data_IF_361092538534
#
_entry.id   IF_361092538534
#
_cell.length_a   1.000
_cell.length_b   1.000
_cell.length_c   1.000
_cell.angle_alpha   90.00
_cell.angle_beta   90.00
_cell.angle_gamma   90.00
#
_symmetry.space_group_name_H-M   'P 1'
#
loop_
_entity.id
_entity.type
_entity.pdbx_description
1 polymer ?
#
# COMPACT_ATOMS: atom_id res chain seq x y z
N UNK A 1 -11.15 -3.12 30.96
CA UNK A 1 -9.99 -4.05 30.43
C UNK A 1 -8.61 -3.32 29.73
N UNK A 2 -7.35 -4.05 30.21
CA UNK A 2 -6.12 -3.27 30.02
C UNK A 2 -6.02 -4.21 28.02
N UNK A 3 -5.70 -2.94 27.59
CA UNK A 3 -5.17 -3.39 26.13
C UNK A 3 -3.81 -3.53 26.29
N UNK A 4 -3.37 -4.70 26.96
CA UNK A 4 -1.74 -4.94 26.70
C UNK A 4 -1.70 -3.94 25.01
N UNK A 5 -0.56 -3.25 25.45
CA UNK A 5 0.71 -2.68 24.32
C UNK A 5 1.50 -3.88 23.66
N UNK A 6 0.52 -4.62 22.80
CA UNK A 6 1.05 -5.51 21.96
C UNK A 6 1.18 -4.19 20.80
N UNK A 7 2.36 -4.24 19.83
CA UNK A 7 2.46 -3.63 18.70
C UNK A 7 2.07 -4.49 18.26
N UNK A 8 1.38 -4.25 17.22
CA UNK A 8 0.60 -5.05 16.08
C UNK A 8 2.12 -5.32 15.00
N UNK A 9 1.73 -6.13 14.27
CA UNK A 9 2.45 -6.56 13.56
C UNK A 9 2.95 -5.55 12.49
N UNK A 10 1.77 -5.28 11.86
CA UNK A 10 1.11 -4.24 10.75
C UNK A 10 1.94 -2.67 11.06
N UNK A 11 1.94 -2.84 11.82
CA UNK A 11 2.62 -1.16 12.63
C UNK A 11 3.97 -1.32 12.17
N UNK A 12 4.63 -2.53 13.11
CA UNK A 12 6.01 -2.39 13.13
C UNK A 12 6.44 -2.62 11.40
N UNK A 13 5.26 -3.34 10.52
CA UNK A 13 5.91 -3.73 9.43
C UNK A 13 6.10 -2.04 8.47
N UNK A 14 4.75 -1.32 8.91
CA UNK A 14 5.31 0.18 8.69
C UNK A 14 6.33 1.28 8.87
N UNK A 15 6.54 0.85 10.30
CA UNK A 15 7.97 1.55 10.62
C UNK A 15 9.33 1.15 9.79
N UNK A 16 9.15 -0.29 10.20
CA UNK A 16 10.20 -0.89 8.91
C UNK A 16 10.64 -0.35 7.78
N UNK A 17 9.08 -0.81 6.71
CA UNK A 17 9.56 -0.58 5.51
C UNK A 17 9.45 1.67 5.46
N UNK A 18 9.22 2.36 6.13
CA UNK A 18 9.56 3.82 6.69
C UNK A 18 11.50 3.42 6.43
N UNK A 19 11.72 3.38 7.51
CA UNK A 19 13.05 3.17 7.82
C UNK A 19 14.38 2.52 6.66
N UNK A 20 13.70 1.51 6.34
CA UNK A 20 14.18 0.97 5.08
C UNK A 20 14.52 2.14 3.60
N UNK A 21 13.30 2.38 3.64
CA UNK A 21 13.03 3.23 1.95
C UNK A 21 13.65 4.80 2.20
N UNK A 22 14.02 5.54 3.95
CA UNK A 22 14.47 6.44 3.74
C UNK A 22 15.46 6.39 3.70
N UNK A 23 16.53 5.35 4.51
CA UNK A 23 17.78 5.17 4.53
C UNK A 23 18.44 5.00 3.09
N UNK A 24 17.45 4.30 2.12
CA UNK A 24 17.97 4.08 0.89
C UNK A 24 18.04 5.01 0.26
N UNK A 25 17.15 6.20 0.19
CA UNK A 25 16.53 7.35 -0.76
C UNK A 25 17.65 8.65 -0.41
N UNK A 26 18.37 8.76 0.21
CA UNK A 26 19.49 9.30 0.23
C UNK A 26 20.95 8.94 0.57
N UNK A 27 20.91 7.65 -0.01
CA UNK A 27 21.92 6.42 -0.10
C UNK A 27 22.63 6.50 -1.18
N UNK A 28 24.15 6.30 -1.62
CA UNK A 28 24.46 5.12 -2.81
C UNK A 28 24.11 3.88 -2.75
N UNK A 29 24.22 3.14 -3.31
CA UNK A 29 23.60 1.92 -3.33
C UNK A 29 24.41 0.90 -2.87
N UNK A 30 25.12 0.12 -1.55
CA UNK A 30 25.78 -0.46 -1.34
C UNK A 30 25.48 -1.84 -1.25
N UNK A 31 26.59 -2.88 -1.37
CA UNK A 31 25.49 -4.27 -1.42
C UNK A 31 25.20 -4.68 -0.04
N UNK A 32 25.03 -3.81 0.98
CA UNK A 32 24.85 -4.40 1.95
C UNK A 32 22.92 -4.00 2.07
N UNK A 33 22.75 -2.87 0.98
CA UNK A 33 21.26 -2.96 0.94
C UNK A 33 19.85 -3.93 0.27
N UNK A 34 21.41 -4.94 0.39
CA UNK A 34 20.35 -6.30 -0.54
C UNK A 34 19.94 -7.30 0.56
N UNK A 35 20.91 -7.22 1.97
CA UNK A 35 21.02 -8.13 2.74
C UNK A 35 19.04 -8.27 3.20
N UNK A 36 18.92 -7.24 3.78
CA UNK A 36 17.28 -7.50 3.93
C UNK A 36 16.62 -8.00 3.04
N UNK A 37 16.83 -7.68 1.76
CA UNK A 37 15.79 -8.29 1.08
C UNK A 37 16.09 -9.40 0.38
N UNK A 38 17.49 -10.16 0.11
CA UNK A 38 17.46 -11.25 0.21
C UNK A 38 16.79 -12.44 1.81
N UNK A 39 16.84 -11.98 2.48
CA UNK A 39 16.04 -12.35 3.74
C UNK A 39 14.75 -12.52 3.37
N UNK A 40 13.79 -11.15 2.87
CA UNK A 40 12.28 -10.86 2.67
C UNK A 40 12.39 -12.00 1.93
N UNK A 41 12.96 -12.09 0.30
CA UNK A 41 12.91 -12.64 -0.74
C UNK A 41 13.34 -14.79 -0.71
N UNK A 42 13.41 -14.76 0.61
CA UNK A 42 13.41 -16.03 1.15
C UNK A 42 12.51 -16.69 2.05
N UNK A 43 12.27 -15.78 2.88
CA UNK A 43 10.96 -15.90 3.81
C UNK A 43 9.56 -15.94 2.50
N UNK A 44 9.34 -15.45 1.54
CA UNK A 44 8.06 -15.33 0.35
C UNK A 44 8.48 -16.02 -0.57
N UNK A 45 9.46 -17.10 -0.77
CA UNK A 45 9.72 -17.91 -1.72
C UNK A 45 8.59 -17.99 -2.82
N UNK A 46 7.32 -18.59 -1.98
CA UNK A 46 6.04 -19.10 -3.13
C UNK A 46 5.32 -17.83 -3.46
N UNK A 47 5.63 -16.76 -3.24
CA UNK A 47 5.28 -15.51 -3.98
C UNK A 47 6.00 -14.66 -4.73
N UNK A 48 6.99 -15.33 -5.26
CA UNK A 48 8.35 -14.38 -6.04
C UNK A 48 7.56 -13.95 -7.01
N UNK A 49 7.68 -14.99 -7.80
CA UNK A 49 6.65 -14.86 -9.39
C UNK A 49 5.75 -13.64 -9.86
N UNK A 50 4.78 -13.89 -8.91
CA UNK A 50 3.79 -12.62 -8.48
C UNK A 50 4.25 -11.41 -8.52
N UNK A 51 5.44 -11.44 -6.90
CA UNK A 51 5.70 -10.22 -6.89
C UNK A 51 6.56 -9.66 -8.27
N UNK A 52 7.50 -10.47 -8.81
CA UNK A 52 8.19 -9.71 -10.07
C UNK A 52 7.51 -9.20 -10.88
N UNK A 53 6.36 -10.55 -11.08
CA UNK A 53 5.23 -9.83 -12.26
C UNK A 53 4.54 -8.02 -11.97
N UNK A 54 4.74 -7.92 -10.31
CA UNK A 54 3.86 -6.71 -10.09
C UNK A 54 4.97 -5.51 -10.16
N UNK A 55 6.33 -5.64 -10.15
CA UNK A 55 7.66 -4.97 -10.26
C UNK A 55 7.89 -4.47 -11.58
N UNK A 56 7.72 -5.64 -12.71
CA UNK A 56 7.50 -5.23 -14.08
C UNK A 56 6.63 -4.25 -14.60
N UNK A 57 5.40 -4.44 -14.08
CA UNK A 57 4.57 -3.17 -14.36
C UNK A 57 5.17 -1.97 -13.86
N UNK A 58 5.34 -2.13 -12.56
CA UNK A 58 6.02 -0.60 -12.04
C UNK A 58 6.96 -0.31 -12.88
N UNK A 59 8.02 -0.88 -13.46
CA UNK A 59 9.06 -0.72 -14.09
C UNK A 59 9.04 0.23 -14.85
N UNK A 60 7.64 0.53 -15.60
CA UNK A 60 7.52 1.00 -16.97
C UNK A 60 7.92 2.46 -17.05
N UNK A 61 7.24 3.30 -16.18
CA UNK A 61 8.01 4.44 -15.42
C UNK A 61 9.16 4.97 -15.29
N UNK A 62 10.20 3.82 -14.07
CA UNK A 62 10.89 4.09 -13.58
C UNK A 62 12.45 3.81 -15.40
N UNK A 63 11.57 2.63 -15.98
CA UNK A 63 12.83 2.65 -17.15
C UNK A 63 12.67 4.27 -17.96
N UNK A 64 11.98 4.83 -18.16
CA UNK A 64 11.65 6.34 -18.76
C UNK A 64 12.33 7.36 -17.99
N UNK A 65 12.44 6.81 -16.69
CA UNK A 65 13.25 7.94 -16.03
C UNK A 65 14.47 7.72 -15.95
N UNK A 66 15.25 6.52 -15.58
CA UNK A 66 16.21 5.98 -15.85
C UNK A 66 16.72 6.38 -17.66
N UNK A 67 16.24 6.02 -18.63
CA UNK A 67 16.35 6.64 -19.87
C UNK A 67 17.19 8.50 -19.75
N UNK A 68 15.80 9.01 -19.27
CA UNK A 68 15.89 10.19 -19.02
C UNK A 68 17.33 10.83 -19.06
N UNK A 69 17.85 10.19 -17.41
CA UNK A 69 19.18 10.28 -16.60
C UNK A 69 20.19 9.77 -17.22
N UNK A 70 20.25 8.73 -17.89
CA UNK A 70 21.13 8.18 -18.82
C UNK A 70 21.83 9.17 -20.02
N UNK A 71 20.80 10.13 -20.32
CA UNK A 71 21.37 11.06 -21.46
C UNK A 71 22.31 11.82 -20.38
N UNK A 72 22.10 12.30 -18.99
CA UNK A 72 22.82 13.32 -18.71
C UNK A 72 24.10 12.46 -17.82
N UNK A 73 24.34 11.63 -17.05
CA UNK A 73 25.25 10.53 -16.31
C UNK A 73 24.79 9.27 -16.36
N UNK A 74 25.29 8.67 -16.82
CA UNK A 74 25.87 6.69 -17.17
C UNK A 74 25.75 6.47 -15.65
N UNK A 75 26.28 7.00 -14.83
CA UNK A 75 26.50 6.13 -13.16
C UNK A 75 25.25 6.31 -12.44
N UNK A 76 25.31 7.77 -12.72
CA UNK A 76 23.48 7.84 -11.69
C UNK A 76 22.55 7.35 -12.05
N UNK A 77 22.18 7.25 -13.78
CA UNK A 77 21.19 6.08 -14.14
C UNK A 77 21.27 4.75 -13.40
N UNK A 78 22.19 4.34 -13.21
CA UNK A 78 22.62 2.83 -12.79
C UNK A 78 21.73 3.16 -11.08
N UNK A 79 22.66 3.79 -10.73
CA UNK A 79 22.14 4.03 -8.89
C UNK A 79 20.81 4.16 -8.85
N UNK A 80 20.03 4.99 -9.53
CA UNK A 80 18.82 5.24 -9.88
C UNK A 80 17.98 4.06 -10.05
N UNK A 81 18.52 3.38 -10.97
CA UNK A 81 17.51 2.24 -11.31
C UNK A 81 17.53 0.84 -10.05
N UNK A 82 19.01 0.87 -9.53
CA UNK A 82 19.14 -0.15 -7.93
C UNK A 82 18.30 0.32 -6.93
N UNK A 83 18.68 1.72 -6.79
CA UNK A 83 17.79 2.45 -5.84
C UNK A 83 16.31 1.82 -5.70
N UNK A 84 16.00 2.25 -5.91
CA UNK A 84 14.46 2.63 -7.23
C UNK A 84 13.64 1.47 -7.00
N UNK A 85 14.13 0.38 -7.88
CA UNK A 85 14.14 -1.03 -7.69
C UNK A 85 14.38 -1.57 -6.19
N UNK A 86 15.08 -1.34 -5.34
CA UNK A 86 15.63 -1.81 -4.05
C UNK A 86 14.65 -1.45 -3.42
N UNK A 87 14.07 -0.92 -3.63
CA UNK A 87 12.64 0.08 -2.36
C UNK A 87 11.50 -0.68 -2.69
N UNK A 88 11.10 -0.75 -4.03
CA UNK A 88 10.44 -0.92 -4.24
C UNK A 88 9.80 -2.77 -3.74
N UNK A 89 10.97 -3.22 -4.39
CA UNK A 89 10.73 -4.51 -4.06
C UNK A 89 10.82 -4.73 -2.51
N UNK A 90 11.12 -4.75 -1.51
CA UNK A 90 11.18 -4.11 -0.39
C UNK A 90 9.80 -3.98 0.06
N UNK A 91 9.00 -2.75 -0.18
CA UNK A 91 7.57 -2.26 0.07
C UNK A 91 6.92 -3.36 -0.50
N UNK A 92 7.41 -4.15 -1.83
CA UNK A 92 6.46 -4.87 -2.24
C UNK A 92 6.38 -6.34 -1.60
N UNK A 93 7.48 -7.28 -0.92
CA UNK A 93 7.78 -8.16 -0.30
C UNK A 93 6.80 -8.13 0.90
N UNK A 94 6.93 -6.99 1.86
CA UNK A 94 6.41 -6.56 2.99
C UNK A 94 4.61 -6.38 3.00
N UNK A 95 4.34 -5.86 2.00
CA UNK A 95 2.87 -5.71 1.76
C UNK A 95 2.05 -6.51 1.01
N UNK A 96 2.67 -7.23 -0.01
CA UNK A 96 2.03 -8.78 -0.68
C UNK A 96 1.18 -8.87 -0.35
N UNK A 97 1.12 -9.64 1.15
CA UNK A 97 -0.69 -10.17 1.70
C UNK A 97 -1.29 -9.37 2.17
N UNK A 98 -0.81 -8.22 2.59
CA UNK A 98 -1.46 -7.29 3.15
C UNK A 98 -2.74 -7.07 2.87
N UNK A 99 -3.93 -7.11 3.69
CA UNK A 99 -5.26 -6.21 3.07
C UNK A 99 -4.85 -4.71 3.55
N UNK A 100 -6.18 -4.04 2.26
CA UNK A 100 -6.04 -2.49 2.83
C UNK A 100 -5.96 -2.13 4.37
N UNK A 101 -7.45 -3.20 4.98
CA UNK A 101 -7.37 -2.92 6.47
C UNK A 101 -6.27 -2.99 7.50
N UNK A 102 -5.55 -3.84 7.08
CA UNK A 102 -4.10 -4.15 7.69
C UNK A 102 -3.42 -3.47 7.83
N UNK A 103 -3.03 -1.89 6.61
CA UNK A 103 -2.61 -0.56 7.00
C UNK A 103 -3.31 -0.16 8.43
N UNK A 104 -4.56 -0.37 7.87
CA UNK A 104 -5.54 1.35 8.79
C UNK A 104 -4.77 0.30 10.61
N UNK A 105 -4.76 -0.85 10.59
CA UNK A 105 -4.34 -1.54 11.69
C UNK A 105 -3.29 -1.27 12.14
N UNK A 106 -2.16 -0.82 11.30
CA UNK A 106 -0.91 -0.52 12.01
C UNK A 106 -0.80 0.96 12.15
N UNK A 107 -1.89 2.34 11.02
CA UNK A 107 -1.46 3.17 11.78
C UNK A 107 -2.39 3.48 13.43
N UNK A 108 -2.92 2.86 13.42
CA UNK A 108 -4.02 2.19 14.96
C UNK A 108 -2.90 2.11 15.66
N UNK A 109 -2.02 1.22 15.72
CA UNK A 109 -0.94 0.62 16.50
C UNK A 109 -0.12 1.89 16.65
N UNK A 110 0.26 2.52 15.75
CA UNK A 110 1.08 3.89 16.08
C UNK A 110 0.60 4.90 16.31
N UNK A 111 -0.57 4.57 17.28
CA UNK A 111 -0.86 5.84 18.20
C UNK A 111 -1.08 7.17 17.05
N UNK A 112 -1.66 6.71 16.25
CA UNK A 112 -2.51 8.20 14.72
C UNK A 112 -3.38 8.18 15.78
N UNK A 113 -4.03 9.73 15.53
CA UNK A 113 -5.70 10.34 15.93
C UNK A 113 -6.32 9.57 15.66
N UNK A 114 -7.02 8.93 16.54
CA UNK A 114 -8.21 8.44 16.56
C UNK A 114 -9.62 8.54 15.53
N UNK A 115 -9.60 9.70 15.41
CA UNK A 115 -10.37 10.74 14.40
C UNK A 115 -9.77 9.95 12.92
N UNK A 116 -8.57 10.02 12.35
CA UNK A 116 -7.86 9.87 11.75
C UNK A 116 -8.08 8.42 11.10
N UNK A 117 -7.96 7.19 11.59
CA UNK A 117 -7.83 6.06 12.05
C UNK A 117 -9.64 5.26 11.63
N UNK A 118 -10.31 6.73 11.91
CA UNK A 118 -11.78 5.90 11.76
C UNK A 118 -12.36 6.43 10.34
N UNK A 119 -11.48 7.76 10.06
CA UNK A 119 -11.85 8.48 8.65
C UNK A 119 -11.02 6.91 7.44
N UNK A 120 -9.93 6.81 7.97
CA UNK A 120 -9.16 6.24 6.61
C UNK A 120 -9.91 4.25 6.46
N UNK A 121 -10.05 3.95 7.85
CA UNK A 121 -11.16 2.92 8.16
C UNK A 121 -12.85 2.93 6.87
N UNK A 122 -13.21 4.03 7.07
CA UNK A 122 -14.53 4.44 6.41
C UNK A 122 -14.24 4.67 4.86
N UNK A 123 -12.95 5.43 4.87
CA UNK A 123 -12.48 5.34 3.22
C UNK A 123 -12.55 4.03 2.34
N UNK A 124 -11.78 3.30 3.12
CA UNK A 124 -11.13 1.87 2.82
C UNK A 124 -12.37 1.16 2.28
N UNK A 125 -13.43 1.15 3.26
CA UNK A 125 -14.94 0.56 3.39
C UNK A 125 -15.90 1.09 2.13
N UNK A 126 -15.76 2.43 1.98
CA UNK A 126 -16.16 2.80 1.07
C UNK A 126 -15.64 2.82 -0.44
N UNK A 127 -14.24 2.61 -0.63
CA UNK A 127 -13.57 2.26 -2.26
C UNK A 127 -14.07 1.01 -2.17
N UNK A 128 -14.18 -0.30 -1.59
CA UNK A 128 -14.49 -1.83 -1.70
C UNK A 128 -15.68 -1.58 -1.96
N UNK A 129 -16.95 -1.00 -1.45
CA UNK A 129 -17.95 -0.54 -2.34
C UNK A 129 -18.42 -0.24 -3.35
N UNK A 130 -17.84 0.99 -3.12
CA UNK A 130 -17.69 1.65 -5.26
C UNK A 130 -17.22 0.90 -6.12
N UNK A 131 -16.03 -0.55 -5.72
CA UNK A 131 -15.59 -1.13 -6.79
C UNK A 131 -16.56 -2.50 -7.06
N UNK A 132 -17.13 -2.67 -5.94
CA UNK A 132 -18.20 -3.60 -6.36
C UNK A 132 -19.64 -2.85 -7.03
N UNK A 133 -20.03 -1.85 -6.93
CA UNK A 133 -21.31 -0.89 -7.91
C UNK A 133 -20.86 -0.79 -8.92
N UNK A 134 -19.47 -0.37 -9.39
CA UNK A 134 -18.75 -0.71 -10.62
C UNK A 134 -19.11 -1.79 -11.16
N UNK A 135 -18.11 -2.85 -10.64
CA UNK A 135 -18.55 -4.32 -11.26
C UNK A 135 -19.83 -4.44 -11.89
N UNK A 136 -21.08 -4.06 -10.68
CA UNK A 136 -22.45 -4.38 -10.95
C UNK A 136 -22.90 -3.56 -11.85
N UNK A 137 -22.50 -2.45 -11.85
CA UNK A 137 -22.72 -1.18 -13.52
C UNK A 137 -22.33 -1.67 -14.75
N UNK A 138 -21.15 -2.01 -14.25
CA UNK A 138 -20.61 -2.99 -16.09
C UNK A 138 -21.35 -4.07 -16.04
N UNK A 139 -21.27 -4.58 -15.23
CA UNK A 139 -22.27 -6.11 -16.26
C UNK A 139 -23.84 -5.97 -16.35
N UNK A 140 -24.22 -4.76 -15.32
CA UNK A 140 -25.81 -4.40 -15.99
C UNK A 140 -25.50 -4.01 -17.54
N UNK A 141 -24.50 -3.03 -17.87
CA UNK A 141 -24.67 -2.34 -19.40
C UNK A 141 -24.31 -3.49 -20.40
N UNK A 142 -23.49 -4.50 -19.99
CA UNK A 142 -22.42 -5.42 -20.68
C UNK A 142 -24.38 -6.52 -21.01
N UNK A 143 -24.77 -6.73 -20.21
CA UNK A 143 -26.34 -7.20 -20.42
C UNK A 143 -27.16 -6.88 -21.19
N UNK A 144 -27.06 -4.91 -21.04
CA UNK A 144 -28.14 -4.37 -21.98
C UNK A 144 -27.11 -4.14 -23.40
N UNK A 145 -26.27 -4.93 -23.83
CA UNK A 145 -26.06 -4.93 -25.09
C UNK A 145 -24.90 -3.86 -24.94
N UNK A 146 -24.30 -3.23 -24.18
CA UNK A 146 -23.54 -1.86 -24.84
C UNK A 146 -21.85 -2.51 -24.47
N UNK A 147 -21.62 -1.48 -25.73
CA UNK A 147 -20.59 -1.89 -26.47
C UNK A 147 -19.64 -0.77 -26.51
N UNK A 148 -18.09 -0.67 -26.28
CA UNK A 148 -17.57 0.63 -25.35
C UNK A 148 -16.70 0.72 -26.83
N UNK A 149 -17.17 1.87 -27.44
CA UNK A 149 -16.58 2.26 -28.62
C UNK A 149 -16.41 3.74 -28.55
N UNK A 150 -14.91 4.26 -30.02
CA UNK A 150 -14.57 5.35 -29.50
C UNK A 150 -15.76 6.50 -29.98
N UNK A 151 -17.38 6.35 -29.36
CA UNK A 151 -17.96 7.30 -30.00
C UNK A 151 -18.92 8.29 -29.11
N UNK A 152 -18.94 9.60 -29.48
CA UNK A 152 -19.45 10.45 -28.50
C UNK A 152 -20.47 9.89 -27.18
N UNK A 153 -21.34 9.09 -27.74
CA UNK A 153 -22.42 8.47 -27.04
C UNK A 153 -21.78 7.51 -26.22
N UNK A 154 -20.54 6.44 -26.44
CA UNK A 154 -19.82 6.00 -25.13
C UNK A 154 -19.64 6.58 -24.10
N UNK A 155 -18.51 7.96 -24.07
CA UNK A 155 -18.09 9.31 -23.09
C UNK A 155 -19.20 9.42 -22.54
N UNK A 156 -20.21 9.98 -23.18
CA UNK A 156 -21.70 10.72 -22.45
C UNK A 156 -22.23 9.05 -21.41
N UNK A 157 -22.06 8.05 -21.71
CA UNK A 157 -22.49 6.85 -20.78
C UNK A 157 -21.73 6.64 -19.64
N UNK A 158 -19.92 6.68 -20.10
CA UNK A 158 -19.58 7.03 -19.01
C UNK A 158 -19.38 7.86 -18.00
N UNK A 159 -20.04 9.02 -18.26
CA UNK A 159 -20.00 10.64 -17.37
C UNK A 159 -21.59 9.35 -16.76
N UNK A 160 -22.70 9.19 -17.91
CA UNK A 160 -23.37 8.83 -16.31
C UNK A 160 -23.24 7.90 -15.58
N UNK A 161 -22.57 6.41 -15.74
CA UNK A 161 -22.23 5.94 -15.00
C UNK A 161 -21.40 6.62 -13.65
N UNK A 162 -20.81 7.27 -13.96
CA UNK A 162 -19.63 8.07 -12.92
C UNK A 162 -20.78 9.20 -12.03
N UNK A 163 -21.63 9.67 -12.89
CA UNK A 163 -22.73 10.02 -11.98
C UNK A 163 -23.50 9.41 -10.76
N UNK A 164 -23.70 8.29 -11.88
CA UNK A 164 -24.63 7.50 -11.09
C UNK A 164 -23.84 6.93 -9.59
N UNK A 165 -22.71 6.62 -9.86
CA UNK A 165 -21.59 6.21 -8.84
C UNK A 165 -21.58 6.76 -7.67
N UNK A 166 -21.26 8.16 -8.31
CA UNK A 166 -20.91 8.99 -6.99
C UNK A 166 -22.04 9.51 -5.79
N UNK A 167 -23.56 9.92 -6.71
CA UNK A 167 -24.65 9.39 -5.77
C UNK A 167 -24.95 8.23 -4.85
N UNK A 168 -23.95 7.24 -5.54
CA UNK A 168 -24.42 6.16 -4.80
C UNK A 168 -23.74 6.29 -3.63
N UNK A 169 -22.34 6.91 -3.73
CA UNK A 169 -21.43 6.47 -2.49
C UNK A 169 -21.21 7.78 -1.66
N UNK A 170 -22.06 8.84 -1.86
CA UNK A 170 -22.70 9.92 -1.00
C UNK A 170 -24.15 9.22 -0.17
N UNK A 171 -24.92 8.99 -0.98
CA UNK A 171 -25.98 8.08 0.05
C UNK A 171 -25.09 7.01 1.10
N UNK A 172 -24.20 5.92 0.51
CA UNK A 172 -23.73 5.06 1.52
C UNK A 172 -23.49 5.71 2.73
N UNK A 173 -22.37 6.76 2.11
CA UNK A 173 -21.24 7.46 3.46
C UNK A 173 -22.91 7.82 4.47
N UNK A 174 -23.34 8.73 3.93
CA UNK A 174 -24.96 8.91 4.77
C UNK A 174 -24.95 8.29 5.68
N UNK A 175 -25.73 7.15 5.09
CA UNK A 175 -26.48 5.85 6.10
C UNK A 175 -25.21 5.09 7.20
N UNK A 176 -24.29 5.33 6.39
CA UNK A 176 -23.25 4.69 7.94
C UNK A 176 -22.51 5.92 8.16
N UNK A 177 -22.66 6.94 8.12
CA UNK A 177 -22.82 8.32 9.38
C UNK A 177 -24.48 8.30 10.56
N UNK A 178 -25.05 7.62 9.79
CA UNK A 178 -26.78 7.38 10.57
C UNK A 178 -26.38 6.29 11.67
N UNK A 179 -25.94 5.24 11.32
CA UNK A 179 -25.58 3.83 11.74
C UNK A 179 -24.90 4.31 12.85
N UNK A 180 -23.51 5.01 12.63
CA UNK A 180 -23.00 5.49 14.03
C UNK A 180 -23.30 6.37 14.74
N UNK A 181 -24.16 7.11 14.47
CA UNK A 181 -24.81 7.97 15.09
C UNK A 181 -25.50 6.90 16.21
N UNK A 182 -26.58 6.00 15.62
CA UNK A 182 -27.23 5.78 16.17
C UNK A 182 -26.92 4.85 17.10
N UNK A 183 -25.87 4.06 16.99
CA UNK A 183 -24.43 3.18 17.48
C UNK A 183 -23.80 3.92 18.66
N UNK A 184 -23.95 5.41 18.92
CA UNK A 184 -23.55 6.25 19.92
C UNK A 184 -22.10 6.27 19.88
N UNK A 185 -21.36 6.82 18.56
CA UNK A 185 -20.35 6.55 18.12
C UNK A 185 -19.23 7.88 18.67
N UNK A 186 -18.48 7.57 18.88
CA UNK A 186 -17.58 8.34 20.40
C UNK A 186 -16.25 9.00 19.12
N UNK A 187 -16.08 8.98 18.31
CA UNK A 187 -14.91 9.06 17.28
C UNK A 187 -13.94 8.20 17.28
N UNK A 188 -14.43 6.82 17.54
CA UNK A 188 -13.38 5.49 18.21
C UNK A 188 -14.18 4.57 17.05
N UNK A 189 -13.25 3.74 16.08
CA UNK A 189 -13.85 2.11 15.95
C UNK A 189 -12.93 1.40 16.43
N UNK A 190 -13.14 0.52 16.88
CA UNK A 190 -12.63 -0.81 17.60
C UNK A 190 -11.90 -1.81 16.65
N UNK A 191 -11.00 -1.59 16.42
CA UNK A 191 -10.72 -3.11 15.20
C UNK A 191 -10.43 -4.24 15.79
N UNK A 192 -10.92 -4.72 15.03
CA UNK A 192 -10.73 -6.42 15.88
C UNK A 192 -9.33 -7.06 15.88
N UNK A 193 -8.64 -7.26 16.61
CA UNK A 193 -7.37 -8.32 17.47
C UNK A 193 -6.31 -7.47 16.18
N UNK A 194 -5.14 -7.25 17.04
CA UNK A 194 -3.97 -7.20 16.19
C UNK A 194 -3.27 -8.33 15.74
N UNK A 195 -2.73 -9.00 14.82
CA UNK A 195 -1.89 -9.78 14.49
C UNK A 195 -0.47 -9.89 15.61
N UNK A 196 -0.33 -10.47 16.53
CA UNK A 196 0.80 -10.83 16.98
C UNK A 196 2.43 -10.86 16.14
N UNK A 197 3.26 -9.88 16.84
CA UNK A 197 4.51 -10.37 16.07
C UNK A 197 4.80 -11.41 16.10
N UNK A 198 5.58 -11.83 15.01
CA UNK A 198 6.66 -13.37 14.95
C UNK A 198 7.93 -13.02 14.95
N UNK A 199 8.94 -14.07 15.62
CA UNK A 199 10.51 -13.93 15.28
C UNK A 199 11.13 -13.48 14.30
N UNK A 200 10.26 -13.33 12.71
CA UNK A 200 10.67 -13.53 11.68
C UNK A 200 10.81 -12.08 11.74
N UNK A 201 9.76 -11.22 12.25
CA UNK A 201 9.30 -9.95 12.15
C UNK A 201 10.80 -8.94 13.26
N UNK A 202 11.20 -9.61 14.28
CA UNK A 202 12.22 -9.03 15.08
C UNK A 202 13.70 -9.47 14.16
N UNK A 203 13.56 -10.69 13.37
CA UNK A 203 15.02 -10.67 12.64
C UNK A 203 15.13 -9.57 11.53
N UNK A 204 13.97 -9.55 10.63
CA UNK A 204 14.14 -8.18 10.09
C UNK A 204 14.47 -6.80 10.43
N UNK A 205 13.55 -6.38 11.09
CA UNK A 205 14.24 -5.25 12.30
C UNK A 205 15.74 -5.19 12.56
N UNK A 206 16.14 -6.16 13.36
CA UNK A 206 17.75 -6.46 13.28
C UNK A 206 18.60 -5.77 12.09
N UNK A 207 17.95 -6.98 11.27
CA UNK A 207 18.78 -6.27 9.98
C UNK A 207 18.88 -5.13 9.34
N UNK A 208 17.60 -4.66 9.30
CA UNK A 208 17.57 -3.31 8.71
C UNK A 208 18.18 -2.27 9.60
N UNK A 209 18.03 -2.45 10.85
CA UNK A 209 19.18 -1.63 12.07
C UNK A 209 20.43 -1.95 11.90
N UNK A 210 21.01 -2.83 11.43
CA UNK A 210 22.38 -3.33 11.43
C UNK A 210 22.96 -2.38 9.86
N UNK A 211 21.83 -2.71 8.74
CA UNK A 211 22.23 -1.74 7.64
C UNK A 211 22.41 -0.09 8.22
N UNK A 212 21.53 0.25 9.12
CA UNK A 212 21.55 1.65 8.98
C UNK A 212 22.92 1.85 9.80
N UNK A 213 23.34 1.40 11.24
CA UNK A 213 24.24 1.52 11.73
C UNK A 213 26.21 1.39 10.88
N UNK A 214 25.90 0.12 10.00
CA UNK A 214 26.95 0.38 9.12
C UNK A 214 26.94 1.28 8.22
N UNK A 215 25.62 2.25 7.58
CA UNK A 215 26.12 3.50 6.56
C UNK A 215 26.52 4.45 7.75
N UNK A 216 25.94 4.44 8.91
CA UNK A 216 26.04 5.32 9.99
C UNK A 216 27.78 5.82 10.00
N UNK A 217 27.98 4.23 9.96
CA UNK A 217 29.66 4.40 10.25
C UNK A 217 30.78 4.55 8.82
N UNK A 218 30.20 4.52 8.10
CA UNK A 218 30.77 4.88 6.46
C UNK A 218 30.64 6.20 6.20
N UNK A 219 29.54 6.97 7.07
CA UNK A 219 29.80 8.56 6.99
C UNK A 219 30.94 9.02 7.48
#
# INVERSE_FOLDING_TARGET
MKTSEEVSKEGFNLIIALLYSVSIAFSEVEIYVFIPLIFLAFVHKAYLLAIFKRLLLLNVFIIFLVLFVLFQDHQEAWQLFLRTNAILLFNLFLFYQSKGYDIVRGCYALKMNKKFVALFYVTISLIEYLFCELKNVKQTMKMRGFSATTSMFTYQTYGNVFALLFIKVIRKAQHIQESMITRGFHGEIYLLQAQKLVMLDYALALLVAMMILLKGLAI
#
